data_IF_598342544127
#
_entry.id   IF_598342544127
#
_cell.length_a   1.000
_cell.length_b   1.000
_cell.length_c   1.000
_cell.angle_alpha   90.00
_cell.angle_beta   90.00
_cell.angle_gamma   90.00
#
_symmetry.space_group_name_H-M   'P 1'
#
loop_
_entity.id
_entity.type
_entity.pdbx_description
1 polymer ?
#
# COMPACT_ATOMS: atom_id res chain seq x y z
N UNK A 1 23.62 -30.94 13.53
CA UNK A 1 24.59 -29.35 12.38
C UNK A 1 24.67 -28.05 13.80
N UNK A 2 24.93 -26.92 13.44
CA UNK A 2 25.17 -25.96 14.21
C UNK A 2 23.50 -24.99 14.18
N UNK A 3 22.82 -24.96 15.21
CA UNK A 3 21.70 -24.05 15.06
C UNK A 3 22.01 -22.54 15.40
N UNK A 4 21.67 -22.00 14.82
CA UNK A 4 22.07 -20.37 14.98
C UNK A 4 21.05 -19.37 15.42
N UNK A 5 21.30 -18.98 16.96
CA UNK A 5 20.68 -18.54 17.67
C UNK A 5 20.76 -16.71 17.62
N UNK A 6 19.36 -15.62 17.79
CA UNK A 6 19.97 -14.07 17.76
C UNK A 6 20.38 -14.29 19.42
N UNK A 7 21.21 -13.66 19.44
CA UNK A 7 21.52 -12.59 21.16
C UNK A 7 20.09 -11.68 21.55
N UNK A 8 19.31 -11.47 22.75
CA UNK A 8 18.22 -10.97 23.20
C UNK A 8 19.10 -9.40 23.24
N UNK A 9 20.93 -9.28 23.74
CA UNK A 9 21.51 -8.08 24.12
C UNK A 9 22.19 -7.49 23.16
N UNK A 10 22.00 -8.01 21.48
CA UNK A 10 22.97 -7.29 20.99
C UNK A 10 22.68 -8.45 19.03
N UNK A 11 23.17 -7.60 18.26
CA UNK A 11 22.32 -8.13 16.64
C UNK A 11 23.22 -9.40 16.73
N UNK A 12 24.22 -9.80 17.60
CA UNK A 12 25.36 -11.25 16.93
C UNK A 12 24.71 -12.41 16.92
N UNK A 13 24.56 -13.19 16.32
CA UNK A 13 24.31 -14.57 15.79
C UNK A 13 24.94 -15.12 16.68
N UNK A 14 24.75 -16.34 17.02
CA UNK A 14 25.34 -17.32 18.24
C UNK A 14 25.07 -18.84 17.21
N UNK A 15 26.33 -19.62 17.16
CA UNK A 15 26.30 -20.86 16.43
C UNK A 15 25.99 -21.85 17.91
N UNK A 16 25.40 -22.61 17.82
CA UNK A 16 25.06 -23.57 19.05
C UNK A 16 25.00 -24.99 19.04
N UNK A 17 25.90 -25.51 19.39
CA UNK A 17 25.60 -27.44 19.05
C UNK A 17 24.48 -27.81 19.72
N UNK A 18 24.05 -29.01 18.44
CA UNK A 18 22.34 -29.52 19.04
C UNK A 18 22.38 -30.18 20.05
N UNK A 19 23.43 -29.95 21.07
CA UNK A 19 23.59 -30.79 22.60
C UNK A 19 23.73 -29.59 23.27
N UNK A 20 23.23 -28.78 23.30
CA UNK A 20 22.71 -27.35 23.93
C UNK A 20 21.22 -27.08 23.67
N UNK A 21 20.87 -27.73 23.07
CA UNK A 21 19.43 -27.37 22.36
C UNK A 21 18.24 -26.99 23.90
N UNK A 22 17.40 -26.04 24.22
CA UNK A 22 16.82 -25.58 25.20
C UNK A 22 17.73 -25.60 26.51
N UNK A 23 18.85 -25.47 26.12
CA UNK A 23 20.06 -24.95 27.78
C UNK A 23 19.75 -23.31 27.25
N UNK A 24 20.19 -23.06 28.41
CA UNK A 24 20.41 -21.30 28.53
C UNK A 24 22.03 -21.11 27.88
N UNK A 25 22.78 -19.90 27.07
CA UNK A 25 23.89 -20.14 26.58
C UNK A 25 24.76 -18.55 26.65
N UNK A 26 25.48 -18.06 27.15
CA UNK A 26 25.96 -16.41 27.15
C UNK A 26 26.41 -16.39 25.97
N UNK A 27 26.14 -15.15 25.56
CA UNK A 27 26.80 -14.51 24.08
C UNK A 27 28.09 -13.94 24.93
N UNK A 28 29.42 -14.11 23.95
CA UNK A 28 30.41 -14.03 24.32
C UNK A 28 30.59 -12.26 23.81
N UNK A 29 29.42 -11.54 23.47
CA UNK A 29 30.19 -10.20 22.77
C UNK A 29 29.11 -9.31 24.29
N UNK A 30 28.02 -9.45 24.82
CA UNK A 30 27.29 -8.36 25.84
C UNK A 30 27.27 -9.59 27.09
N UNK A 31 27.30 -10.60 26.84
CA UNK A 31 26.88 -11.17 28.30
C UNK A 31 25.62 -11.65 28.53
N UNK A 32 24.50 -11.62 27.86
CA UNK A 32 23.23 -12.07 27.84
C UNK A 32 23.11 -13.22 27.62
N UNK A 33 22.32 -13.84 28.32
CA UNK A 33 22.04 -15.25 28.40
C UNK A 33 20.80 -15.44 27.46
N UNK A 34 21.16 -16.31 26.24
CA UNK A 34 19.69 -16.74 25.57
C UNK A 34 19.19 -18.39 25.46
N UNK A 35 17.88 -18.52 25.70
CA UNK A 35 17.71 -19.84 25.60
C UNK A 35 17.81 -20.55 23.71
N UNK A 36 18.33 -21.73 24.21
CA UNK A 36 18.72 -22.34 22.74
C UNK A 36 17.45 -22.87 22.25
N UNK A 37 16.71 -23.05 21.08
CA UNK A 37 15.20 -23.51 20.74
C UNK A 37 15.22 -25.39 21.60
N UNK A 38 14.36 -25.47 21.71
CA UNK A 38 14.17 -27.03 22.05
C UNK A 38 14.40 -27.72 20.46
N UNK A 39 14.99 -29.00 20.34
CA UNK A 39 15.01 -29.80 19.51
C UNK A 39 13.59 -30.31 19.89
N UNK A 40 11.95 -29.48 18.54
CA UNK A 40 11.06 -30.55 18.63
C UNK A 40 11.28 -32.21 18.22
N UNK A 41 11.33 -33.32 18.43
CA UNK A 41 11.49 -34.52 17.70
C UNK A 41 10.52 -34.44 16.65
N UNK A 42 11.26 -34.72 15.28
CA UNK A 42 10.29 -34.68 14.31
C UNK A 42 9.85 -36.01 14.23
N UNK A 43 8.48 -35.70 14.69
CA UNK A 43 7.38 -37.36 14.39
C UNK A 43 7.69 -37.51 13.20
N UNK A 44 7.75 -39.11 13.00
CA UNK A 44 8.03 -39.74 11.82
C UNK A 44 6.82 -39.40 11.18
N UNK A 45 6.30 -38.69 10.32
CA UNK A 45 5.15 -38.38 9.95
C UNK A 45 5.08 -39.79 9.11
N UNK A 46 4.29 -40.61 8.93
CA UNK A 46 4.34 -41.72 8.51
C UNK A 46 4.46 -41.63 6.67
N UNK A 47 5.19 -42.25 5.76
CA UNK A 47 5.19 -41.91 4.70
C UNK A 47 4.11 -42.36 3.90
N UNK A 48 3.27 -42.12 3.74
CA UNK A 48 2.29 -42.40 2.37
C UNK A 48 2.82 -42.48 1.24
N UNK A 49 2.68 -43.49 1.16
CA UNK A 49 3.44 -44.50 -0.28
C UNK A 49 2.09 -43.52 -1.11
N UNK A 50 2.74 -42.36 -1.63
CA UNK A 50 2.41 -41.26 -3.26
C UNK A 50 2.43 -41.98 -3.71
N UNK A 51 1.44 -42.32 -4.50
CA UNK A 51 1.31 -43.68 -5.82
C UNK A 51 1.65 -42.83 -6.96
N UNK A 52 2.89 -42.97 -7.43
CA UNK A 52 4.04 -42.43 -8.74
C UNK A 52 2.30 -42.02 -9.71
N UNK A 53 2.08 -40.84 -9.68
CA UNK A 53 1.83 -40.28 -10.71
C UNK A 53 2.26 -39.90 -11.74
N UNK A 54 2.42 -41.05 -12.90
CA UNK A 54 3.34 -40.92 -14.18
C UNK A 54 3.12 -39.05 -14.54
N UNK A 55 4.25 -38.91 -15.11
CA UNK A 55 4.41 -37.75 -15.72
C UNK A 55 3.44 -37.44 -17.35
N UNK A 56 2.18 -36.64 -17.12
CA UNK A 56 1.84 -36.20 -18.29
C UNK A 56 2.63 -35.90 -19.08
N UNK A 57 2.25 -36.55 -20.62
CA UNK A 57 2.79 -36.48 -21.83
C UNK A 57 3.69 -34.76 -21.86
N UNK A 58 4.89 -34.46 -22.26
CA UNK A 58 4.60 -33.21 -22.73
C UNK A 58 3.81 -32.77 -23.97
N UNK A 59 3.22 -31.67 -23.88
CA UNK A 59 2.66 -31.30 -25.15
C UNK A 59 3.63 -30.74 -26.55
N UNK A 60 3.19 -31.63 -27.52
CA UNK A 60 4.27 -31.37 -28.92
C UNK A 60 3.89 -30.31 -29.38
N UNK A 61 5.26 -29.35 -29.56
CA UNK A 61 4.87 -28.20 -29.88
C UNK A 61 4.61 -27.82 -31.34
N UNK A 62 3.87 -27.27 -31.54
CA UNK A 62 3.02 -27.05 -33.06
C UNK A 62 4.29 -25.90 -33.47
N UNK A 63 4.52 -25.82 -34.35
CA UNK A 63 5.35 -24.72 -34.82
C UNK A 63 4.08 -24.20 -35.50
N UNK A 64 4.55 -22.97 -35.21
CA UNK A 64 3.03 -22.04 -36.04
C UNK A 64 4.03 -21.83 -37.57
N UNK A 65 3.47 -22.27 -38.61
CA UNK A 65 3.49 -21.55 -39.67
C UNK A 65 4.10 -20.21 -39.99
N UNK A 66 5.02 -20.22 -40.60
CA UNK A 66 5.34 -18.81 -41.17
C UNK A 66 4.23 -18.43 -41.95
N UNK A 67 2.91 -17.52 -41.64
CA UNK A 67 2.14 -16.77 -42.38
C UNK A 67 3.03 -15.42 -42.94
N UNK A 68 3.45 -15.28 -43.99
CA UNK A 68 3.79 -14.20 -45.48
C UNK A 68 2.65 -13.60 -45.44
N UNK A 69 2.18 -12.41 -44.89
CA UNK A 69 1.09 -11.42 -45.74
C UNK A 69 1.87 -10.35 -45.19
N UNK A 70 2.43 -10.55 -46.65
CA UNK A 70 2.63 -9.00 -47.76
C UNK A 70 1.48 -7.95 -47.31
N UNK A 71 1.39 -7.17 -46.35
CA UNK A 71 0.50 -5.84 -46.62
C UNK A 71 1.22 -4.48 -46.61
N UNK A 72 1.62 -3.75 -47.62
CA UNK A 72 1.86 -2.28 -48.24
C UNK A 72 2.38 -1.33 -47.58
N UNK A 73 3.29 -0.72 -47.91
CA UNK A 73 3.87 0.91 -48.03
C UNK A 73 2.58 1.75 -48.13
N UNK A 74 2.12 2.41 -47.78
CA UNK A 74 1.05 3.76 -47.85
C UNK A 74 1.06 4.80 -46.45
N UNK A 75 1.15 5.65 -46.53
CA UNK A 75 1.40 6.86 -47.29
C UNK A 75 1.54 8.16 -46.83
N UNK A 76 2.16 9.30 -47.63
CA UNK A 76 2.95 10.56 -46.77
C UNK A 76 1.54 11.32 -46.65
N UNK A 77 1.66 12.09 -45.05
CA UNK A 77 0.68 12.69 -44.59
C UNK A 77 1.07 13.84 -43.38
N UNK A 78 1.46 14.67 -44.46
CA UNK A 78 2.01 15.50 -43.72
C UNK A 78 0.58 16.43 -43.03
N UNK A 79 0.41 16.58 -41.73
CA UNK A 79 0.08 17.56 -40.89
C UNK A 79 1.44 17.99 -39.91
N UNK A 80 1.14 19.29 -40.30
CA UNK A 80 2.51 20.40 -39.65
C UNK A 80 1.60 20.84 -38.89
N UNK A 81 1.25 20.54 -38.24
CA UNK A 81 0.29 21.41 -36.60
C UNK A 81 0.81 22.62 -36.47
N UNK A 82 -0.10 23.68 -36.49
CA UNK A 82 0.36 24.96 -36.40
C UNK A 82 0.99 25.25 -34.48
N UNK A 83 1.95 25.27 -34.81
CA UNK A 83 2.33 26.01 -33.08
C UNK A 83 1.90 26.88 -32.40
N UNK A 84 0.92 27.33 -31.84
CA UNK A 84 -0.10 27.98 -30.97
C UNK A 84 1.18 29.35 -30.96
N UNK A 85 0.94 30.56 -31.30
CA UNK A 85 1.79 31.88 -31.55
C UNK A 85 1.61 32.16 -29.80
N UNK A 86 2.65 32.18 -28.78
CA UNK A 86 2.28 32.78 -27.35
C UNK A 86 2.04 34.31 -27.88
N UNK A 87 1.14 34.62 -28.27
CA UNK A 87 0.89 36.38 -27.62
C UNK A 87 1.47 37.07 -26.37
N UNK A 88 2.78 38.17 -27.15
CA UNK A 88 3.19 38.76 -25.99
C UNK A 88 1.96 39.69 -25.31
N UNK A 89 1.99 40.26 -23.96
CA UNK A 89 0.77 41.05 -24.02
C UNK A 89 1.51 42.23 -23.46
N UNK A 90 1.80 43.61 -24.55
CA UNK A 90 2.00 44.73 -24.22
C UNK A 90 1.48 44.94 -23.22
N UNK A 91 2.05 46.18 -22.61
CA UNK A 91 2.04 47.63 -22.20
C UNK A 91 0.59 47.80 -22.36
N UNK A 92 0.36 48.21 -20.91
CA UNK A 92 -0.94 49.42 -20.52
C UNK A 92 -0.06 50.17 -19.43
N UNK A 93 1.12 51.03 -19.60
CA UNK A 93 0.70 52.18 -18.60
C UNK A 93 -0.43 53.09 -18.19
N UNK A 94 0.22 53.10 -16.82
CA UNK A 94 -0.96 53.81 -16.08
C UNK A 94 -0.04 54.68 -14.97
N UNK A 95 0.50 55.87 -15.23
CA UNK A 95 1.19 56.58 -14.10
C UNK A 95 -0.12 57.35 -13.33
N UNK A 96 0.16 56.90 -12.66
CA UNK A 96 -0.94 57.96 -11.65
C UNK A 96 -0.50 58.28 -10.53
N UNK A 97 0.13 59.38 -10.49
CA UNK A 97 1.07 60.12 -10.05
C UNK A 97 0.27 60.59 -8.24
N UNK A 98 0.74 60.00 -7.37
CA UNK A 98 0.12 59.91 -6.05
C UNK A 98 0.81 61.48 -5.36
N UNK A 99 -0.36 61.98 -4.59
CA UNK A 99 0.53 63.18 -3.81
C UNK A 99 1.05 62.69 -3.09
N UNK A 100 2.42 63.54 -2.58
CA UNK A 100 3.23 63.17 -1.67
C UNK A 100 2.62 63.64 -0.23
N UNK A 101 2.20 62.59 0.48
CA UNK A 101 1.25 63.21 1.84
C UNK A 101 2.86 63.58 3.10
N UNK A 102 2.81 64.35 3.45
CA UNK A 102 3.84 64.92 4.43
C UNK A 102 4.05 63.98 5.67
N UNK A 103 4.89 63.37 5.95
CA UNK A 103 5.36 62.35 6.56
C UNK A 103 5.57 63.16 8.12
N UNK A 104 4.25 63.47 8.60
CA UNK A 104 3.81 63.43 10.10
C UNK A 104 4.72 62.33 11.30
N UNK A 105 6.05 62.38 11.34
CA UNK A 105 6.80 62.06 12.39
C UNK A 105 5.51 62.08 13.73
N UNK A 106 4.38 60.92 13.72
CA UNK A 106 3.53 60.43 14.98
C UNK A 106 4.72 59.12 15.51
N UNK A 107 4.78 59.67 16.84
CA UNK A 107 5.19 58.76 17.53
C UNK A 107 4.85 57.18 17.68
N UNK A 108 5.22 56.34 16.54
CA UNK A 108 4.23 54.84 16.71
C UNK A 108 5.31 53.57 16.92
N UNK A 109 6.34 54.15 17.67
CA UNK A 109 7.49 52.93 18.52
C UNK A 109 6.55 51.74 19.44
N UNK A 110 5.68 52.30 19.83
CA UNK A 110 4.86 52.06 21.00
C UNK A 110 3.61 51.00 20.27
N UNK A 111 3.40 51.23 18.79
CA UNK A 111 2.40 50.30 18.62
C UNK A 111 3.18 49.55 17.33
N UNK A 112 4.61 49.75 17.33
CA UNK A 112 5.01 48.17 16.55
C UNK A 112 5.79 47.65 17.61
N UNK A 113 5.99 47.85 19.16
CA UNK A 113 6.75 47.03 19.87
C UNK A 113 5.66 46.06 20.08
N UNK A 114 4.24 46.54 20.43
CA UNK A 114 3.17 45.41 20.77
C UNK A 114 2.68 44.95 19.91
N UNK A 115 2.70 44.73 18.30
CA UNK A 115 3.00 44.00 17.36
C UNK A 115 4.17 42.67 17.38
N UNK A 116 4.86 43.19 17.16
CA UNK A 116 6.47 42.45 17.62
C UNK A 116 5.93 41.39 18.69
N UNK A 117 5.82 42.11 19.75
CA UNK A 117 5.42 41.49 20.98
C UNK A 117 3.99 40.07 20.86
N UNK A 118 3.31 40.67 20.44
CA UNK A 118 2.27 39.71 20.08
C UNK A 118 2.48 38.61 19.34
N UNK A 119 2.95 38.74 18.32
CA UNK A 119 3.73 37.85 17.02
C UNK A 119 4.86 36.88 17.61
N UNK A 120 5.78 37.01 18.40
CA UNK A 120 6.61 36.42 19.25
C UNK A 120 6.10 35.36 20.37
N UNK A 121 4.99 36.09 20.89
CA UNK A 121 4.00 35.06 22.12
C UNK A 121 3.12 33.99 21.45
N UNK A 122 2.55 34.40 19.96
CA UNK A 122 1.85 33.49 19.49
C UNK A 122 3.15 32.40 18.74
N UNK A 123 4.07 32.89 18.00
CA UNK A 123 5.47 31.80 17.61
C UNK A 123 5.90 30.78 18.55
N UNK A 124 5.56 31.38 19.94
CA UNK A 124 6.67 30.69 21.33
C UNK A 124 5.10 29.70 21.51
N UNK A 125 3.75 30.33 21.61
CA UNK A 125 2.92 28.98 22.55
C UNK A 125 3.10 28.31 21.06
N UNK A 126 2.77 28.43 20.21
CA UNK A 126 2.87 27.26 18.60
C UNK A 126 3.89 26.15 18.73
N UNK A 127 4.84 26.94 19.17
CA UNK A 127 6.10 26.03 18.70
C UNK A 127 5.93 25.15 19.88
N UNK A 128 5.94 25.56 21.15
CA UNK A 128 5.70 25.24 22.70
C UNK A 128 4.80 23.59 22.70
N UNK A 129 3.30 24.15 22.37
CA UNK A 129 2.49 23.15 21.43
C UNK A 129 2.85 22.21 21.06
N UNK A 130 3.64 22.66 19.44
CA UNK A 130 4.28 21.58 18.56
C UNK A 130 4.76 20.21 19.02
N UNK A 131 5.92 21.01 19.74
CA UNK A 131 6.78 20.35 20.61
C UNK A 131 6.39 19.69 21.97
N UNK A 132 5.55 19.85 22.90
CA UNK A 132 4.93 18.81 22.98
C UNK A 132 3.96 18.27 22.77
N UNK A 133 3.54 18.43 21.74
CA UNK A 133 2.72 17.12 21.03
C UNK A 133 3.70 16.60 20.07
N UNK A 134 4.68 16.75 19.63
CA UNK A 134 5.53 16.33 18.82
C UNK A 134 6.70 14.89 19.47
N UNK A 135 6.99 15.67 20.79
CA UNK A 135 7.98 14.62 21.63
C UNK A 135 7.09 13.42 22.05
N UNK A 136 5.88 13.04 22.19
CA UNK A 136 5.05 11.92 21.76
C UNK A 136 5.12 11.22 20.66
N UNK A 137 5.28 11.76 19.28
CA UNK A 137 5.04 11.22 18.46
C UNK A 137 6.12 10.33 17.94
N UNK A 138 7.41 10.04 18.42
CA UNK A 138 8.41 9.62 17.98
C UNK A 138 8.25 7.90 17.70
N UNK A 139 7.77 7.49 18.56
CA UNK A 139 8.14 5.74 18.90
C UNK A 139 6.38 5.76 18.69
N UNK A 140 5.36 6.09 18.12
CA UNK A 140 3.58 5.88 17.32
C UNK A 140 3.81 5.70 16.17
N UNK A 141 5.15 5.56 15.47
CA UNK A 141 4.70 5.29 13.81
C UNK A 141 5.13 3.46 13.37
N UNK A 142 3.47 3.06 13.46
CA UNK A 142 3.02 2.20 12.51
C UNK A 142 1.52 2.19 13.06
N UNK A 143 1.00 2.08 13.90
CA UNK A 143 -0.63 2.12 14.18
C UNK A 143 -1.43 3.20 14.55
N UNK A 144 -1.93 3.76 13.42
CA UNK A 144 -2.75 5.18 12.97
C UNK A 144 -2.98 5.78 14.53
N UNK A 145 -2.87 7.13 14.21
CA UNK A 145 -3.57 8.30 14.62
C UNK A 145 -4.41 7.73 16.34
N UNK A 146 -4.22 8.22 17.50
CA UNK A 146 -4.69 7.04 18.88
C UNK A 146 -5.93 8.17 18.43
N UNK A 147 -6.64 8.71 17.88
CA UNK A 147 -7.94 9.01 17.85
C UNK A 147 -8.63 9.25 17.09
N UNK A 148 -8.68 8.38 16.14
CA UNK A 148 -9.38 7.64 14.96
C UNK A 148 -10.04 6.10 15.89
N UNK A 149 -11.39 6.35 16.36
CA UNK A 149 -12.03 5.34 16.77
C UNK A 149 -12.41 4.67 15.70
N UNK A 150 -12.00 2.98 15.83
CA UNK A 150 -12.13 2.44 14.58
C UNK A 150 -13.50 2.15 14.82
N UNK A 151 -14.12 1.65 13.25
CA UNK A 151 -15.45 0.94 13.14
C UNK A 151 -15.67 0.07 13.62
N UNK A 152 -16.98 -0.72 14.62
CA UNK A 152 -16.88 -1.79 14.94
C UNK A 152 -17.16 -3.06 14.17
N UNK A 153 -16.55 -3.71 14.18
CA UNK A 153 -16.23 -5.21 13.61
C UNK A 153 -17.73 -5.62 13.53
N UNK A 154 -18.25 -6.01 11.80
CA UNK A 154 -19.56 -6.38 11.64
C UNK A 154 -19.30 -7.48 12.01
N UNK A 155 -20.64 -8.60 12.59
CA UNK A 155 -20.58 -9.60 13.39
C UNK A 155 -20.34 -10.51 12.22
N UNK A 156 -20.07 -11.40 12.93
CA UNK A 156 -19.27 -12.83 12.23
C UNK A 156 -18.14 -12.41 11.24
N UNK A 157 -17.73 -11.69 11.60
CA UNK A 157 -16.06 -11.24 10.74
C UNK A 157 -15.19 -11.91 11.47
N UNK A 158 -14.42 -12.29 11.11
CA UNK A 158 -12.92 -13.01 11.84
C UNK A 158 -11.78 -12.26 11.55
N UNK A 159 -10.70 -11.75 12.68
CA UNK A 159 -9.63 -11.41 12.54
C UNK A 159 -8.58 -12.71 11.88
N UNK A 160 -8.35 -12.15 10.41
CA UNK A 160 -7.11 -13.24 9.82
C UNK A 160 -5.98 -12.19 9.71
N UNK A 161 -4.90 -13.12 10.16
CA UNK A 161 -3.32 -12.42 9.73
C UNK A 161 -2.72 -13.48 8.98
N UNK A 162 -2.31 -12.59 8.26
CA UNK A 162 -0.73 -12.94 6.99
C UNK A 162 0.29 -12.63 7.34
N UNK A 163 0.38 -13.38 8.11
CA UNK A 163 2.50 -12.83 8.95
C UNK A 163 3.75 -12.55 7.60
N UNK A 164 2.96 -13.58 6.25
CA UNK A 164 4.23 -13.25 5.35
C UNK A 164 4.49 -12.06 4.59
N UNK A 165 3.07 -11.78 4.42
CA UNK A 165 2.25 -10.11 3.93
C UNK A 165 2.34 -9.07 4.77
N UNK A 166 2.74 -9.53 5.70
CA UNK A 166 2.61 -8.07 6.84
C UNK A 166 0.95 -7.77 6.99
N UNK A 167 -0.02 -8.37 6.82
CA UNK A 167 -0.99 -8.20 6.80
C UNK A 167 -1.97 -8.56 8.07
N UNK A 168 -3.16 -7.38 8.77
CA UNK A 168 -3.95 -8.12 9.13
C UNK A 168 -5.51 -7.30 8.62
N UNK A 169 -6.45 -8.49 8.90
CA UNK A 169 -7.95 -7.97 8.48
C UNK A 169 -9.14 -8.30 8.73
N UNK A 170 -9.97 -8.15 8.72
CA UNK A 170 -11.22 -9.00 9.13
C UNK A 170 -11.89 -9.35 7.45
N UNK A 171 -12.24 -10.84 8.05
CA UNK A 171 -13.59 -11.50 6.68
C UNK A 171 -14.75 -12.08 7.20
N UNK A 172 -15.39 -12.04 6.41
CA UNK A 172 -17.11 -12.48 6.78
C UNK A 172 -16.94 -13.85 6.39
N UNK A 173 -15.78 -14.47 6.26
CA UNK A 173 -15.36 -16.13 6.24
C UNK A 173 -13.88 -16.48 6.13
N UNK A 174 -13.63 -17.55 6.10
CA UNK A 174 -12.21 -18.22 6.22
C UNK A 174 -11.86 -17.81 4.89
N UNK A 175 -10.50 -16.55 4.18
CA UNK A 175 -10.31 -16.61 3.14
C UNK A 175 -9.30 -17.24 1.99
N UNK A 176 -10.08 -17.53 1.14
CA UNK A 176 -8.93 -18.38 0.31
C UNK A 176 -7.64 -17.65 0.28
N UNK A 177 -6.16 -18.16 0.49
CA UNK A 177 -4.91 -17.43 0.05
C UNK A 177 -4.05 -18.05 -1.19
N UNK A 178 -3.98 -17.02 -2.23
CA UNK A 178 -3.16 -17.61 -3.11
C UNK A 178 -2.02 -16.43 -3.40
N UNK A 179 -0.87 -17.58 -3.15
CA UNK A 179 0.50 -16.65 -3.09
C UNK A 179 1.49 -16.98 -4.33
N UNK A 180 1.39 -16.12 -5.44
CA UNK A 180 2.36 -16.01 -6.27
C UNK A 180 3.49 -15.11 -6.41
N UNK A 181 5.06 -16.26 -6.55
CA UNK A 181 5.96 -16.20 -6.61
C UNK A 181 6.33 -15.10 -8.32
N UNK A 182 6.47 -14.12 -8.68
CA UNK A 182 6.72 -13.47 -9.83
C UNK A 182 7.83 -13.82 -10.27
N UNK A 183 7.50 -15.12 -11.30
CA UNK A 183 8.52 -15.48 -12.69
C UNK A 183 8.24 -15.67 -13.94
N UNK A 184 7.03 -14.95 -13.88
CA UNK A 184 6.22 -14.98 -15.19
C UNK A 184 4.78 -13.99 -15.49
N UNK A 185 4.16 -13.72 -16.20
CA UNK A 185 2.74 -12.74 -16.22
C UNK A 185 2.24 -12.85 -14.96
N UNK A 186 1.88 -11.83 -13.90
CA UNK A 186 0.65 -12.36 -13.51
C UNK A 186 -0.84 -12.59 -13.98
N UNK A 187 -0.98 -13.74 -13.88
CA UNK A 187 -2.57 -13.88 -14.24
C UNK A 187 -3.44 -13.79 -13.65
N UNK A 188 -4.12 -12.93 -13.87
CA UNK A 188 -5.29 -12.20 -12.39
C UNK A 188 -5.87 -13.46 -12.31
N UNK A 189 -6.12 -14.19 -10.83
CA UNK A 189 -7.02 -15.36 -10.71
C UNK A 189 -8.64 -14.59 -10.88
N UNK A 190 -9.28 -15.15 -11.92
CA UNK A 190 -10.54 -14.88 -12.53
C UNK A 190 -11.35 -14.45 -11.27
N UNK A 191 -12.45 -14.40 -10.96
CA UNK A 191 -12.97 -13.28 -12.20
C UNK A 191 -13.76 -11.70 -11.54
N UNK A 192 -13.52 -11.06 -12.28
CA UNK A 192 -13.68 -9.66 -12.24
C UNK A 192 -12.31 -8.51 -11.37
N UNK A 193 -11.22 -9.06 -11.65
CA UNK A 193 -9.85 -8.81 -11.01
C UNK A 193 -9.67 -8.37 -12.67
N UNK A 194 -10.53 -8.44 -13.45
CA UNK A 194 -9.95 -8.22 -15.13
C UNK A 194 -9.47 -6.80 -15.25
N UNK A 195 -9.20 -5.58 -14.62
CA UNK A 195 -8.82 -4.04 -14.23
C UNK A 195 -7.93 -4.26 -13.26
N UNK A 196 -7.54 -4.88 -12.73
CA UNK A 196 -6.26 -4.82 -11.57
C UNK A 196 -4.89 -4.99 -12.99
N UNK A 197 -5.00 -3.79 -13.22
CA UNK A 197 -3.82 -2.89 -13.61
C UNK A 197 -2.67 -3.62 -14.02
N UNK A 198 -2.39 -4.06 -15.46
CA UNK A 198 -0.97 -3.96 -16.14
C UNK A 198 0.01 -3.56 -15.31
N UNK A 199 -0.07 -3.58 -14.36
CA UNK A 199 1.41 -2.88 -13.74
C UNK A 199 2.38 -3.78 -14.41
N UNK A 200 3.70 -3.15 -13.99
CA UNK A 200 4.48 -3.91 -14.35
C UNK A 200 5.36 -4.48 -12.86
N UNK A 201 4.90 -6.03 -12.47
CA UNK A 201 5.13 -6.59 -11.85
C UNK A 201 6.41 -7.18 -12.23
N UNK A 202 7.27 -6.86 -13.14
CA UNK A 202 8.79 -7.60 -13.25
C UNK A 202 9.59 -7.30 -11.68
N UNK A 203 9.29 -6.23 -11.01
CA UNK A 203 10.37 -5.87 -9.69
C UNK A 203 9.26 -6.47 -8.69
N UNK A 204 8.45 -7.11 -8.70
CA UNK A 204 7.35 -7.59 -7.94
C UNK A 204 8.53 -8.61 -6.57
N UNK A 205 8.27 -8.92 -6.00
CA UNK A 205 8.76 -10.49 -5.46
C UNK A 205 7.55 -11.24 -5.11
N UNK A 206 6.18 -10.96 -4.52
CA UNK A 206 5.29 -11.70 -4.00
C UNK A 206 4.14 -11.02 -3.98
N UNK A 207 2.74 -11.40 -4.90
CA UNK A 207 1.70 -11.50 -4.99
C UNK A 207 1.12 -12.42 -3.69
N UNK A 208 0.31 -11.95 -3.17
CA UNK A 208 -0.88 -12.50 -2.37
C UNK A 208 -1.94 -11.82 -2.21
N UNK A 209 -2.87 -12.61 -2.43
CA UNK A 209 -4.46 -12.63 -3.13
C UNK A 209 -5.42 -13.19 -1.95
N UNK A 210 -5.80 -12.60 -1.32
CA UNK A 210 -7.14 -12.83 -0.49
C UNK A 210 -8.04 -13.08 -0.70
N UNK A 211 -9.09 -13.70 -0.96
CA UNK A 211 -10.56 -13.72 -1.42
C UNK A 211 -11.52 -14.69 -0.06
N UNK A 212 -12.59 -13.91 0.36
CA UNK A 212 -13.58 -14.54 1.28
C UNK A 212 -14.84 -13.85 0.56
N UNK A 213 -15.77 -14.62 0.90
CA UNK A 213 -17.43 -14.13 0.85
C UNK A 213 -18.19 -14.97 -0.33
N UNK A 214 -17.48 -15.74 -0.87
CA UNK A 214 -18.70 -16.37 -1.66
C UNK A 214 -19.82 -16.81 -1.26
N UNK A 215 -21.13 -16.61 -1.59
CA UNK A 215 -22.47 -17.01 -0.89
C UNK A 215 -22.69 -16.16 0.49
N UNK A 216 -21.98 -15.31 1.04
CA UNK A 216 -22.11 -15.07 2.52
C UNK A 216 -23.09 -13.74 2.47
N UNK A 217 -23.28 -12.93 0.96
CA UNK A 217 -23.87 -11.73 0.87
C UNK A 217 -22.97 -10.58 1.16
N UNK A 218 -21.32 -10.68 1.66
CA UNK A 218 -20.86 -9.84 1.39
C UNK A 218 -19.73 -10.55 1.17
N UNK A 219 -18.78 -9.80 0.04
CA UNK A 219 -17.34 -10.08 -0.49
C UNK A 219 -16.11 -9.66 -0.48
N UNK A 220 -15.16 -10.01 -0.15
CA UNK A 220 -13.92 -8.89 0.08
C UNK A 220 -12.66 -9.39 -0.58
N UNK A 221 -11.98 -8.70 -1.01
CA UNK A 221 -10.93 -9.15 -1.78
C UNK A 221 -9.75 -8.30 -1.64
N UNK A 222 -8.92 -9.03 -0.97
CA UNK A 222 -7.24 -8.60 -1.18
C UNK A 222 -6.35 -8.61 -1.85
N UNK A 223 -5.44 -8.17 -2.20
CA UNK A 223 -4.35 -8.26 -3.01
C UNK A 223 -3.16 -7.34 -2.44
N UNK A 224 -2.15 -7.57 -2.08
CA UNK A 224 -1.30 -6.97 -1.65
C UNK A 224 0.40 -8.04 -2.52
N UNK A 225 0.92 -6.47 -3.28
CA UNK A 225 1.75 -6.57 -4.61
C UNK A 225 3.25 -5.91 -3.52
N UNK A 226 4.02 -7.10 -2.61
CA UNK A 226 5.06 -6.59 -2.48
C UNK A 226 6.12 -6.68 -3.44
N UNK A 227 7.37 -4.99 -3.46
CA UNK A 227 8.18 -5.23 -4.30
C UNK A 227 9.71 -5.32 -3.52
N UNK A 228 10.58 -5.28 -4.37
CA UNK A 228 11.78 -5.78 -3.91
C UNK A 228 12.70 -4.64 -3.37
N UNK A 229 12.48 -4.19 -4.19
CA UNK A 229 12.84 -2.34 -3.90
C UNK A 229 11.97 -1.43 -3.70
N UNK A 230 11.59 0.27 -3.67
CA UNK A 230 10.60 0.76 -3.70
C UNK A 230 9.58 0.62 -4.71
N UNK A 231 8.33 1.03 -4.59
CA UNK A 231 7.65 0.99 -5.45
C UNK A 231 7.56 1.93 -7.04
N UNK A 232 7.87 1.63 -7.84
CA UNK A 232 8.43 2.74 -8.94
C UNK A 232 7.09 3.65 -9.12
N UNK A 233 7.73 4.56 -9.24
CA UNK A 233 7.19 6.40 -9.14
C UNK A 233 5.93 6.13 -10.63
N UNK A 234 6.47 5.37 -11.58
CA UNK A 234 5.55 5.18 -12.71
C UNK A 234 4.34 4.11 -12.34
N UNK A 235 4.30 3.16 -11.45
CA UNK A 235 3.04 2.45 -10.92
C UNK A 235 2.35 2.82 -10.35
N UNK A 236 2.55 4.12 -9.47
CA UNK A 236 1.44 4.93 -8.88
C UNK A 236 0.75 5.50 -9.90
N UNK A 237 1.29 6.36 -11.19
CA UNK A 237 0.65 7.60 -11.85
C UNK A 237 -0.33 6.82 -12.97
N UNK A 238 0.38 4.94 -12.76
CA UNK A 238 -0.11 3.79 -14.05
C UNK A 238 -1.61 3.83 -13.24
N UNK A 239 -1.61 3.62 -11.94
CA UNK A 239 -3.17 2.94 -11.55
C UNK A 239 -3.76 4.03 -11.27
N UNK A 240 -3.59 5.16 -10.81
CA UNK A 240 -4.10 6.47 -10.36
C UNK A 240 -4.94 6.51 -12.11
N UNK A 241 -4.21 6.68 -13.17
CA UNK A 241 -4.84 7.10 -14.65
C UNK A 241 -5.56 5.93 -14.80
N UNK A 242 -5.39 4.40 -14.81
CA UNK A 242 -6.12 3.41 -15.19
C UNK A 242 -7.18 3.82 -14.37
N UNK A 243 -7.73 3.79 -13.10
CA UNK A 243 -9.01 4.12 -12.21
C UNK A 243 -9.60 5.07 -12.28
N UNK A 244 -9.11 6.08 -12.95
CA UNK A 244 -9.50 7.70 -13.39
C UNK A 244 -10.19 7.67 -15.19
N UNK A 245 -9.51 6.82 -15.74
CA UNK A 245 -10.15 6.70 -17.22
C UNK A 245 -10.70 5.61 -17.67
N UNK A 246 -11.42 4.65 -15.87
CA UNK A 246 -13.08 3.71 -16.92
C UNK A 246 -14.13 4.38 -17.18
N UNK A 247 -14.61 4.68 -18.55
CA UNK A 247 -15.35 5.29 -18.98
C UNK A 247 -16.96 5.05 -17.93
N UNK A 248 -16.77 3.84 -17.15
CA UNK A 248 -17.93 3.35 -16.16
C UNK A 248 -18.56 4.12 -15.07
N UNK A 249 -18.75 5.48 -14.48
CA UNK A 249 -19.46 6.15 -14.16
C UNK A 249 -18.37 5.94 -12.28
N UNK A 250 -17.56 5.44 -12.28
CA UNK A 250 -16.96 5.38 -11.18
C UNK A 250 -16.72 6.34 -10.07
N UNK A 251 -16.88 6.39 -9.00
CA UNK A 251 -16.67 8.30 -8.46
C UNK A 251 -15.14 7.64 -7.81
N UNK A 252 -14.29 8.55 -8.25
CA UNK A 252 -12.84 8.16 -7.19
C UNK A 252 -12.50 9.08 -6.77
N UNK A 253 -12.06 8.85 -5.50
CA UNK A 253 -11.44 10.17 -4.61
C UNK A 253 -10.07 9.49 -4.00
N UNK A 254 -9.38 10.97 -3.17
CA UNK A 254 -7.99 10.66 -2.84
C UNK A 254 -8.58 10.48 -1.71
N UNK A 255 -8.19 9.13 -0.11
CA UNK A 255 -8.79 9.07 0.76
C UNK A 255 -7.09 9.02 1.88
N UNK A 256 -7.55 9.14 3.03
CA UNK A 256 -6.07 9.12 4.20
C UNK A 256 -6.56 7.45 4.56
N UNK A 257 -5.57 6.24 4.01
CA UNK A 257 -5.77 5.24 4.70
C UNK A 257 -4.13 4.29 4.83
N UNK A 258 -4.34 4.02 5.61
CA UNK A 258 -3.15 3.40 5.95
C UNK A 258 -1.93 4.54 6.50
N UNK A 259 -2.14 5.62 6.91
CA UNK A 259 -1.33 6.47 7.04
C UNK A 259 -1.04 6.99 5.95
N UNK A 260 -1.61 6.64 4.67
CA UNK A 260 -1.21 7.32 3.72
C UNK A 260 -2.25 8.02 2.65
N UNK A 261 -1.81 8.83 1.68
CA UNK A 261 -2.83 8.78 0.65
C UNK A 261 -3.04 6.92 -0.28
N UNK A 262 -4.38 7.41 0.09
CA UNK A 262 -5.08 5.75 -1.22
C UNK A 262 -5.87 6.62 -2.05
N UNK A 263 -6.27 5.85 -2.85
CA UNK A 263 -7.24 5.97 -4.06
C UNK A 263 -8.63 5.37 -3.39
N UNK A 264 -9.92 5.97 -3.41
CA UNK A 264 -11.09 4.88 -2.77
C UNK A 264 -11.57 5.22 -4.36
N UNK A 265 -12.66 4.23 -4.85
CA UNK A 265 -13.07 3.77 -6.81
C UNK A 265 -14.33 2.93 -5.93
N UNK A 266 -15.44 3.97 -6.30
CA UNK A 266 -16.86 3.17 -5.63
C UNK A 266 -17.58 2.94 -7.30
N UNK A 267 -17.42 1.41 -7.77
CA UNK A 267 -18.47 1.14 -9.10
C UNK A 267 -20.29 1.62 -8.93
N UNK A 268 -20.61 0.96 -10.01
CA UNK A 268 -22.00 1.15 -10.31
C UNK A 268 -22.79 0.02 -9.46
N UNK A 269 -21.73 -1.43 -8.99
CA UNK A 269 -22.85 -2.00 -8.19
C UNK A 269 -22.68 -1.72 -6.72
N UNK A 270 -22.12 -0.32 -6.41
CA UNK A 270 -21.46 0.02 -5.32
C UNK A 270 -20.53 -0.85 -4.32
N UNK A 271 -19.50 -1.22 -4.90
CA UNK A 271 -18.51 -2.00 -4.44
C UNK A 271 -17.40 -0.75 -4.23
N UNK A 272 -16.41 -0.81 -2.95
CA UNK A 272 -15.78 0.11 -2.68
C UNK A 272 -14.68 -0.66 -2.94
N UNK A 273 -13.30 -0.30 -3.41
CA UNK A 273 -12.01 -0.44 -3.90
C UNK A 273 -11.15 0.58 -3.29
N UNK A 274 -10.06 0.25 -2.14
CA UNK A 274 -9.03 0.90 -2.04
C UNK A 274 -7.80 0.63 -2.66
N UNK A 275 -7.35 1.55 -3.19
CA UNK A 275 -5.66 1.56 -3.14
C UNK A 275 -4.61 2.10 -2.59
N UNK A 276 -3.79 1.83 -1.13
CA UNK A 276 -2.84 1.96 -1.12
C UNK A 276 -1.44 1.46 -1.43
N UNK A 277 -0.60 3.07 -1.08
CA UNK A 277 0.68 2.89 -1.29
C UNK A 277 1.34 2.78 -0.04
N UNK A 278 2.34 1.80 0.13
CA UNK A 278 3.41 2.08 1.20
C UNK A 278 4.82 2.44 0.01
N UNK A 279 6.37 2.57 0.92
CA UNK A 279 7.39 2.46 0.11
C UNK A 279 7.73 1.22 -0.63
N UNK A 280 7.52 0.01 -0.43
CA UNK A 280 7.74 -0.89 -0.97
C UNK A 280 6.56 -2.46 -1.18
N UNK A 281 4.67 -1.50 -0.71
CA UNK A 281 3.69 -2.56 -0.88
C UNK A 281 2.68 -1.58 -1.76
N UNK A 282 1.91 -2.13 -2.37
CA UNK A 282 0.70 -1.78 -2.84
C UNK A 282 -0.26 -2.71 -2.55
N UNK A 283 -1.18 -2.02 -2.12
CA UNK A 283 -2.30 -3.28 -1.25
C UNK A 283 -3.50 -2.70 -1.97
N UNK A 284 -4.08 -3.43 -2.52
CA UNK A 284 -5.95 -3.39 -2.90
C UNK A 284 -6.65 -4.56 -2.13
N UNK A 285 -7.55 -3.62 -1.54
CA UNK A 285 -8.77 -4.16 -0.74
C UNK A 285 -9.93 -3.58 -1.24
N UNK A 286 -10.90 -4.32 -1.66
CA UNK A 286 -12.29 -4.21 -1.90
C UNK A 286 -13.15 -4.86 -1.64
N UNK A 287 -14.68 -4.01 -1.22
CA UNK A 287 -15.71 -4.97 0.04
C UNK A 287 -16.88 -4.30 -1.51
N UNK A 288 -17.82 -5.61 -1.51
CA UNK A 288 -18.93 -5.67 -2.20
C UNK A 288 -20.03 -6.74 -1.56
N UNK A 289 -20.91 -6.15 -1.90
CA UNK A 289 -22.55 -6.86 -1.18
C UNK A 289 -22.62 -8.07 -2.25
N UNK A 290 -23.10 -8.71 -2.08
CA UNK A 290 -22.86 -9.93 -2.86
C UNK A 290 -24.33 -9.33 -4.01
N UNK A 291 -24.51 -10.33 -4.72
CA UNK A 291 -25.89 -10.61 -5.82
C UNK A 291 -25.71 -9.00 -6.22
N UNK A 292 -24.94 -8.18 -6.58
CA UNK A 292 -25.07 -7.35 -7.17
C UNK A 292 -25.41 -5.58 -6.23
N UNK A 293 -25.35 -5.67 -4.76
CA UNK A 293 -25.63 -4.89 -3.77
C UNK A 293 -24.56 -4.00 -3.41
N UNK A 294 -24.98 -2.91 -3.04
CA UNK A 294 -24.21 -2.10 -2.32
C UNK A 294 -23.41 -2.46 -1.10
N UNK A 295 -22.57 -2.51 -0.27
CA UNK A 295 -22.19 -2.77 0.53
C UNK A 295 -22.66 -2.34 1.80
N UNK A 296 -23.26 -2.63 3.20
CA UNK A 296 -23.46 -1.65 3.84
C UNK A 296 -22.47 -0.72 4.61
N UNK A 297 -22.62 0.04 4.99
CA UNK A 297 -21.87 1.13 5.64
C UNK A 297 -21.12 0.67 6.55
N UNK A 298 -21.70 0.14 7.20
CA UNK A 298 -21.23 -0.63 8.54
C UNK A 298 -20.41 -1.35 8.07
N UNK A 299 -20.27 -2.78 7.21
CA UNK A 299 -19.36 -3.71 6.75
C UNK A 299 -18.23 -3.06 6.09
N UNK A 300 -18.65 -1.71 5.22
CA UNK A 300 -17.61 -1.03 3.90
C UNK A 300 -16.25 -0.38 5.37
N UNK A 301 -17.26 0.71 6.79
CA UNK A 301 -16.38 0.92 7.79
C UNK A 301 -15.63 -0.12 8.25
N UNK A 302 -16.56 -0.86 8.83
CA UNK A 302 -15.93 -2.09 9.50
C UNK A 302 -14.50 -3.29 8.69
N UNK A 303 -14.66 -3.29 7.39
CA UNK A 303 -13.26 -3.49 7.16
C UNK A 303 -12.37 -2.93 6.84
N UNK A 304 -12.65 -1.18 6.41
CA UNK A 304 -11.32 -0.65 5.85
C UNK A 304 -10.72 0.20 6.97
N UNK A 305 -11.28 0.36 7.73
CA UNK A 305 -11.17 0.88 9.23
C UNK A 305 -10.06 -0.23 10.61
N UNK A 306 -10.50 -1.48 10.22
CA UNK A 306 -9.52 -2.29 10.97
C UNK A 306 -8.52 -3.13 10.20
N UNK A 307 -8.51 -2.83 9.04
CA UNK A 307 -7.25 -2.83 8.13
C UNK A 307 -6.07 -2.82 8.75
N UNK A 308 -4.72 -3.42 9.01
CA UNK A 308 -3.55 -2.86 9.34
C UNK A 308 -2.94 -3.85 8.59
N UNK A 309 -1.44 -2.93 8.22
CA UNK A 309 -0.39 -3.26 7.90
C UNK A 309 0.39 -3.84 9.02
N UNK A 310 1.31 -4.62 9.04
CA UNK A 310 1.97 -5.05 10.23
C UNK A 310 3.80 -4.65 10.27
N UNK A 311 4.02 -4.58 8.87
CA UNK A 311 5.36 -4.48 7.97
C UNK A 311 5.26 -3.40 7.34
#
# INVERSE_FOLDING_TARGET
MPIVVACPGCPTKLSVPEAAAGRPIRCPKCGAVATAPALIPAEEVPVVDAAVVSPAPKPKRVLADADESDVRPRDDGDEERPRKKTRPRYAADDEHDRPRRTRRKSGGGAAVAATIGGLVLVAVIGAGAYLLAGKKAGEADAAGSPFVKKAPVPAGWHLHTFPEDGLRAYFPAKPAVATQRPGGKAYGVGWSVSDIVLVDVRDAEIITTCYSGLGSGVETHVAVIRYRGRVPVGVRGEIRTQLTVEPNRTSTRTVKWLGNDALEQTNLLGSVQRVGYTDRLVVFASVSGGGSGRVRPEEEAGFFDNFELTR
#
